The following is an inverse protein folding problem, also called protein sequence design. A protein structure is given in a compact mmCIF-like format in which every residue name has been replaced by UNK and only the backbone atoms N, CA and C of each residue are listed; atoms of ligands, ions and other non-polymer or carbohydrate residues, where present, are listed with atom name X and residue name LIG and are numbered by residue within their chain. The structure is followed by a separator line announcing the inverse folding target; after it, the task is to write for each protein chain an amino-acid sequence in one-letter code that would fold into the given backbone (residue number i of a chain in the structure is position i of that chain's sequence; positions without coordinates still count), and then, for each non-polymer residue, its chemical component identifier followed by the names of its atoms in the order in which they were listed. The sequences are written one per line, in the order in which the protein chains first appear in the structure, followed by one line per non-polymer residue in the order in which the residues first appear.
data_IF_818401616130
#
_entry.id   IF_818401616130
#
_cell.length_a   1.000
_cell.length_b   1.000
_cell.length_c   1.000
_cell.angle_alpha   90.00
_cell.angle_beta   90.00
_cell.angle_gamma   90.00
#
_symmetry.space_group_name_H-M   'P 1'
#
loop_
_entity.id
_entity.type
_entity.pdbx_description
1 polymer ?
#
# COMPACT_ATOMS: atom_id res chain seq x y z
N UNK A 1 15.70 -4.93 -16.63
CA UNK A 1 15.28 -3.47 -16.45
C UNK A 1 14.60 -3.35 -15.22
N UNK A 2 14.80 -3.09 -13.70
CA UNK A 2 14.22 -3.04 -12.73
C UNK A 2 12.80 -2.44 -12.38
N UNK A 3 11.24 -2.98 -12.12
CA UNK A 3 10.44 -2.97 -12.35
C UNK A 3 9.93 -3.18 -10.42
N UNK A 4 8.95 -2.01 -10.15
CA UNK A 4 8.76 -2.28 -8.77
C UNK A 4 6.80 -1.52 -8.86
N UNK A 5 6.13 -2.11 -7.70
CA UNK A 5 5.09 -2.15 -7.60
C UNK A 5 4.91 -0.96 -6.03
N UNK A 6 3.77 0.24 -6.67
CA UNK A 6 3.68 0.95 -5.68
C UNK A 6 2.16 0.63 -5.05
N UNK A 7 2.00 0.96 -3.82
CA UNK A 7 0.62 0.84 -2.77
C UNK A 7 0.50 -1.12 -3.19
N UNK A 8 1.39 -1.18 -2.59
CA UNK A 8 1.33 -2.82 -2.16
C UNK A 8 0.49 -3.77 -1.30
N UNK A 9 0.04 -2.07 0.37
CA UNK A 9 -0.64 -2.43 0.93
C UNK A 9 -1.93 -1.95 1.38
N UNK A 10 -2.57 -1.76 0.21
CA UNK A 10 -3.90 -1.15 0.19
C UNK A 10 -4.79 -1.94 0.30
N UNK A 11 -5.88 -1.78 0.25
CA UNK A 11 -7.50 -2.60 -0.14
C UNK A 11 -7.26 -4.37 0.46
N UNK A 12 -7.72 -4.97 -0.50
CA UNK A 12 -6.98 -6.98 -0.17
C UNK A 12 -6.12 -7.27 -0.27
N UNK A 13 -4.98 -6.70 -0.32
CA UNK A 13 -3.14 -6.63 0.18
C UNK A 13 -2.84 -6.28 1.34
N UNK A 14 -4.19 -5.46 2.22
CA UNK A 14 -3.42 -4.73 3.65
C UNK A 14 -3.77 -6.25 4.16
N UNK A 15 -4.64 -7.39 4.00
CA UNK A 15 -4.52 -8.80 4.29
C UNK A 15 -3.06 -9.34 4.38
N UNK A 16 -3.14 -10.33 5.65
CA UNK A 16 -1.89 -10.83 5.60
C UNK A 16 -2.09 -12.31 4.15
N UNK A 17 -3.23 -13.15 4.19
CA UNK A 17 -3.43 -13.75 3.15
C UNK A 17 -2.95 -12.73 1.75
N UNK A 18 -3.92 -12.03 1.49
CA UNK A 18 -4.04 -10.90 0.23
C UNK A 18 -2.25 -10.27 0.42
N UNK A 19 -1.59 -10.08 0.99
CA UNK A 19 -0.09 -9.41 0.86
C UNK A 19 0.52 -10.27 0.74
N UNK A 20 0.44 -12.10 1.46
CA UNK A 20 1.54 -13.03 1.02
C UNK A 20 1.21 -13.36 -0.44
N UNK A 21 -0.25 -13.84 -0.98
CA UNK A 21 -0.43 -13.64 -2.38
C UNK A 21 0.26 -13.11 -3.63
N UNK A 22 -0.09 -11.74 -2.73
CA UNK A 22 0.75 -10.58 -3.86
C UNK A 22 1.93 -10.93 -3.97
N UNK A 23 3.06 -10.73 -2.76
CA UNK A 23 4.19 -11.01 -2.43
C UNK A 23 4.97 -12.18 -3.57
N UNK A 24 4.47 -13.22 -3.23
CA UNK A 24 5.11 -14.79 -3.90
C UNK A 24 4.66 -14.74 -5.62
N UNK A 25 3.43 -13.47 -5.97
CA UNK A 25 3.29 -13.30 -7.23
C UNK A 25 3.88 -12.49 -7.87
N UNK A 26 4.75 -11.64 -7.10
CA UNK A 26 5.30 -10.49 -8.09
C UNK A 26 6.99 -10.95 -7.60
N UNK A 27 7.28 -11.86 -6.78
CA UNK A 27 8.14 -12.84 -6.51
C UNK A 27 8.58 -13.41 -8.11
N UNK A 28 7.51 -14.46 -8.45
CA UNK A 28 7.31 -15.27 -9.21
C UNK A 28 7.08 -14.73 -10.83
N UNK A 29 7.30 -13.31 -10.98
CA UNK A 29 6.67 -12.52 -11.75
C UNK A 29 8.27 -11.71 -12.34
N UNK A 30 9.59 -11.85 -11.36
CA UNK A 30 10.60 -11.35 -11.09
C UNK A 30 10.32 -9.54 -11.36
N UNK A 31 9.32 -9.70 -10.62
CA UNK A 31 9.54 -7.86 -9.96
C UNK A 31 10.51 -7.70 -8.27
N UNK A 32 10.97 -6.59 -8.84
CA UNK A 32 12.46 -6.34 -8.15
C UNK A 32 11.95 -5.89 -6.69
N UNK A 33 10.55 -4.70 -6.90
CA UNK A 33 10.43 -4.37 -5.33
C UNK A 33 8.80 -4.38 -5.22
N UNK A 34 8.42 -4.11 -3.86
CA UNK A 34 7.53 -4.09 -3.39
C UNK A 34 7.58 -2.38 -2.84
N UNK A 35 6.39 -1.48 -2.88
CA UNK A 35 6.47 0.20 -1.92
C UNK A 35 5.27 -0.16 -1.59
N UNK A 36 5.22 0.04 0.00
CA UNK A 36 4.06 0.95 0.88
C UNK A 36 3.58 1.88 0.62
N UNK A 37 2.72 2.47 1.21
CA UNK A 37 2.38 3.41 1.34
C UNK A 37 1.67 4.23 2.78
N UNK A 38 1.97 4.98 3.23
CA UNK A 38 1.34 5.34 4.62
C UNK A 38 0.66 6.96 4.84
N UNK A 39 -0.57 6.86 5.55
CA UNK A 39 -0.71 7.99 6.28
C UNK A 39 -1.08 7.76 7.66
N UNK A 40 -0.27 7.63 8.57
CA UNK A 40 -0.24 7.69 9.82
C UNK A 40 -2.00 8.70 10.33
N UNK A 41 -1.77 9.90 9.62
CA UNK A 41 -2.34 11.32 10.27
C UNK A 41 -3.19 10.94 9.13
N UNK A 42 -5.06 11.16 9.41
CA UNK A 42 -6.03 11.63 8.33
C UNK A 42 -6.54 12.93 8.54
N UNK A 43 -6.46 14.09 7.95
CA UNK A 43 -7.24 15.25 8.55
C UNK A 43 -8.89 15.06 8.04
N UNK A 44 -9.73 14.93 8.87
CA UNK A 44 -10.91 14.68 8.99
C UNK A 44 -11.82 15.69 8.65
N UNK A 45 -11.26 16.85 9.04
CA UNK A 45 -11.85 18.31 8.61
C UNK A 45 -11.15 19.51 7.60
N UNK A 46 -10.37 18.95 6.83
CA UNK A 46 -9.61 19.80 6.31
C UNK A 46 -10.74 20.71 5.51
N UNK A 47 -10.10 22.32 5.61
CA UNK A 47 -10.62 23.21 4.79
C UNK A 47 -9.91 23.64 3.22
N UNK A 48 -9.25 23.13 3.09
CA UNK A 48 -7.63 23.92 1.99
C UNK A 48 -8.26 22.77 0.86
N UNK A 49 -8.31 22.75 -0.35
CA UNK A 49 -8.88 22.34 -1.82
C UNK A 49 -7.73 21.59 -1.61
N UNK A 50 -7.76 19.96 -1.98
CA UNK A 50 -6.98 19.18 -2.38
C UNK A 50 -6.75 19.46 -3.99
N UNK A 51 -5.32 19.62 -4.08
CA UNK A 51 -5.37 20.04 -5.24
C UNK A 51 -5.14 18.72 -6.39
N UNK A 52 -5.11 17.79 -6.37
CA UNK A 52 -5.24 16.99 -7.15
C UNK A 52 -6.36 16.03 -7.74
N UNK A 53 -7.61 16.39 -7.43
CA UNK A 53 -9.10 15.87 -7.27
C UNK A 53 -9.93 16.89 -7.62
N UNK A 54 -10.73 16.99 -8.78
CA UNK A 54 -11.62 17.70 -9.08
C UNK A 54 -12.83 18.01 -7.96
N UNK A 55 -12.96 17.10 -6.68
CA UNK A 55 -13.85 17.19 -6.22
C UNK A 55 -13.75 17.90 -4.57
N UNK A 56 -12.05 18.52 -4.60
CA UNK A 56 -11.08 19.12 -3.76
C UNK A 56 -10.87 18.12 -2.44
N UNK A 57 -11.12 16.97 -2.72
CA UNK A 57 -11.05 15.76 -1.70
C UNK A 57 -10.28 14.77 -2.55
N UNK A 58 -9.32 14.56 -0.99
CA UNK A 58 -8.32 13.34 -0.91
C UNK A 58 -9.95 11.77 -1.31
N UNK A 59 -9.33 11.18 -2.50
CA UNK A 59 -9.87 9.77 -2.62
C UNK A 59 -9.97 8.37 -1.54
N UNK A 60 -9.18 8.51 -0.52
CA UNK A 60 -8.94 8.30 0.72
C UNK A 60 -9.61 9.21 1.95
N UNK A 61 -10.15 8.18 2.62
CA UNK A 61 -10.95 7.92 3.97
C UNK A 61 -10.44 7.55 5.41
N UNK A 62 -11.05 8.18 6.22
CA UNK A 62 -10.00 7.56 7.59
C UNK A 62 -10.26 6.22 8.15
N UNK A 63 -11.19 5.69 7.30
CA UNK A 63 -11.48 3.95 7.56
C UNK A 63 -11.11 3.71 5.89
N UNK A 64 -10.34 4.15 5.68
CA UNK A 64 -9.41 3.39 4.02
C UNK A 64 -8.44 2.18 5.05
N UNK A 65 -8.61 1.09 4.81
CA UNK A 65 -7.93 -0.19 5.17
C UNK A 65 -6.84 0.33 4.79
N UNK A 66 -5.51 0.78 5.20
CA UNK A 66 -4.06 0.58 4.80
C UNK A 66 -3.57 0.38 6.08
N UNK A 67 -2.83 -0.90 5.77
CA UNK A 67 -1.81 -1.52 6.89
C UNK A 67 -0.72 -0.60 7.01
N UNK A 68 -0.26 -1.01 8.08
CA UNK A 68 1.01 0.18 8.58
C UNK A 68 2.44 -0.82 8.35
N UNK A 69 3.01 -0.12 7.19
CA UNK A 69 3.56 -0.19 6.65
C UNK A 69 5.15 -1.21 6.72
N UNK A 70 5.53 -1.01 8.29
CA UNK A 70 6.70 -1.46 8.78
C UNK A 70 6.10 -3.28 8.96
N UNK A 71 5.04 -3.76 9.50
CA UNK A 71 4.38 -4.21 9.55
C UNK A 71 3.61 -5.39 8.41
N UNK A 72 3.85 -4.47 7.41
CA UNK A 72 2.78 -5.50 6.65
C UNK A 72 4.79 -5.85 5.60
N UNK A 73 5.70 -4.95 5.62
CA UNK A 73 6.87 -5.34 4.93
C UNK A 73 7.30 -6.31 6.07
N UNK A 74 7.42 -6.37 7.09
CA UNK A 74 8.12 -7.29 7.64
C UNK A 74 7.28 -8.79 7.43
N UNK A 75 6.09 -9.18 7.53
CA UNK A 75 4.60 -9.90 7.02
C UNK A 75 5.75 -10.60 5.58
N UNK A 76 5.77 -9.72 4.62
CA UNK A 76 6.23 -9.40 3.62
C UNK A 76 7.08 -10.77 3.47
N UNK A 77 8.74 -10.17 3.98
CA UNK A 77 9.76 -10.83 3.88
C UNK A 77 9.94 -11.88 4.49
N UNK A 78 9.26 -12.28 4.90
CA UNK A 78 9.03 -13.47 5.60
C UNK A 78 8.37 -14.74 4.74
N UNK A 79 7.62 -14.01 3.42
CA UNK A 79 7.13 -14.94 2.56
C UNK A 79 8.12 -14.75 1.18
N UNK A 80 8.69 -13.93 1.85
CA UNK A 80 9.65 -13.78 -0.54
C UNK A 80 11.13 -14.58 0.03
N UNK A 81 11.74 -14.79 -1.01
CA UNK A 81 13.37 -15.37 -0.60
C UNK A 81 14.82 -14.52 -1.68
N UNK A 82 13.71 -13.79 -2.34
CA UNK A 82 15.12 -13.18 -3.23
C UNK A 82 15.88 -11.78 -2.53
#
# INVERSE_FOLDING_TARGET
MKVGIAFANIAGFGTGEGAAELASAAEAAGVESLWTVEHVIFPSGYRSAYPYDDSDRMPMTPDTPLTDPLIWLTWVAAQTST
#
